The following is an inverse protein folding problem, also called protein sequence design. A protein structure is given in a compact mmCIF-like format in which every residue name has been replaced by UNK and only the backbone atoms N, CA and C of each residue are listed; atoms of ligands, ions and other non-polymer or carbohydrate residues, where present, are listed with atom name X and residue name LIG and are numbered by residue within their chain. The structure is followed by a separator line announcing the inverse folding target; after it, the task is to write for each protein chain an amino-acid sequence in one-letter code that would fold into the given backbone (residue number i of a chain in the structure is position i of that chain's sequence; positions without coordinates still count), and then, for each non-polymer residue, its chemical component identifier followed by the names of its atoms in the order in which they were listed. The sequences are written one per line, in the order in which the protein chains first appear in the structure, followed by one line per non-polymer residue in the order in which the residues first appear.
data_IF_371520507050
#
_entry.id   IF_371520507050
#
_cell.length_a   1.000
_cell.length_b   1.000
_cell.length_c   1.000
_cell.angle_alpha   90.00
_cell.angle_beta   90.00
_cell.angle_gamma   90.00
#
_symmetry.space_group_name_H-M   'P 1'
#
loop_
_entity.id
_entity.type
_entity.pdbx_description
1 polymer ?
#
# COMPACT_ATOMS: atom_id res chain seq x y z
N UNK A 1 0.63 23.51 -8.21
CA UNK A 1 1.70 24.01 -7.50
C UNK A 1 2.70 24.79 -8.08
N UNK A 2 4.21 23.44 -8.31
CA UNK A 2 4.16 22.33 -8.71
C UNK A 2 4.90 21.20 -7.76
N UNK A 3 4.23 20.27 -7.81
CA UNK A 3 5.00 18.63 -7.16
C UNK A 3 5.46 17.80 -8.44
N UNK A 4 6.29 16.77 -7.50
CA UNK A 4 7.23 15.38 -8.50
C UNK A 4 7.55 15.30 -7.62
N UNK A 5 6.32 13.80 -7.79
CA UNK A 5 7.04 12.86 -7.03
C UNK A 5 8.34 11.77 -8.03
N UNK A 6 8.96 11.31 -7.54
CA UNK A 6 10.03 10.61 -8.05
C UNK A 6 10.34 9.16 -7.04
N UNK A 7 11.44 8.21 -7.46
CA UNK A 7 11.65 6.89 -7.13
C UNK A 7 13.29 7.26 -6.43
N UNK A 8 13.58 8.54 -6.86
CA UNK A 8 15.10 9.03 -6.16
C UNK A 8 15.27 10.41 -6.55
N UNK A 9 14.64 10.95 -5.20
CA UNK A 9 14.06 12.64 -4.80
C UNK A 9 15.40 13.26 -4.81
N UNK A 10 16.40 12.52 -4.30
CA UNK A 10 18.13 12.87 -3.98
C UNK A 10 18.37 13.38 -5.36
N UNK A 11 19.12 12.27 -6.05
CA UNK A 11 19.13 12.13 -7.33
C UNK A 11 18.34 13.17 -8.00
N UNK A 12 17.05 13.28 -7.88
CA UNK A 12 16.24 14.59 -9.07
C UNK A 12 16.70 16.01 -8.60
N UNK A 13 16.98 16.29 -7.20
CA UNK A 13 17.47 17.09 -6.60
C UNK A 13 19.21 17.58 -6.97
N UNK A 14 20.01 16.94 -7.01
CA UNK A 14 21.30 16.37 -7.73
C UNK A 14 21.34 17.17 -8.85
N UNK A 15 20.52 16.46 -9.93
CA UNK A 15 20.24 17.22 -10.79
C UNK A 15 19.88 18.64 -11.24
N UNK A 16 19.19 18.88 -10.42
CA UNK A 16 18.42 20.55 -10.31
C UNK A 16 19.64 21.16 -10.02
N UNK A 17 20.33 20.67 -8.67
CA UNK A 17 21.39 21.81 -8.54
C UNK A 17 22.44 21.94 -9.43
N UNK A 18 22.97 21.20 -10.30
CA UNK A 18 23.48 21.08 -11.49
C UNK A 18 23.00 21.44 -12.63
N UNK A 19 21.48 22.18 -13.02
CA UNK A 19 21.10 22.61 -13.91
C UNK A 19 20.90 24.10 -12.95
N UNK A 20 21.46 24.28 -12.18
CA UNK A 20 21.00 25.75 -11.57
C UNK A 20 20.49 26.16 -10.36
N UNK A 21 19.42 25.29 -10.16
CA UNK A 21 18.06 25.43 -8.86
C UNK A 21 18.75 25.42 -7.99
N UNK A 22 18.38 26.11 -6.57
CA UNK A 22 18.95 26.36 -5.56
C UNK A 22 18.01 25.46 -4.39
N UNK A 23 18.76 24.38 -4.15
CA UNK A 23 17.70 23.37 -3.86
C UNK A 23 18.56 23.00 -2.09
N UNK A 24 17.24 23.11 -1.19
CA UNK A 24 17.46 22.81 0.30
C UNK A 24 18.64 23.42 0.86
N UNK A 25 18.17 24.61 0.22
CA UNK A 25 19.54 25.84 0.71
C UNK A 25 18.43 26.72 2.14
N UNK A 26 17.14 26.76 2.34
CA UNK A 26 16.09 27.54 2.91
C UNK A 26 15.90 28.67 2.16
N UNK A 27 15.75 28.57 1.27
CA UNK A 27 15.38 29.68 0.28
C UNK A 27 13.53 30.32 0.84
N UNK A 28 14.21 31.34 0.06
CA UNK A 28 12.20 31.62 0.59
C UNK A 28 11.50 31.45 -0.51
N UNK A 29 10.30 30.44 -0.41
CA UNK A 29 9.25 29.94 -0.69
C UNK A 29 8.12 30.47 -0.87
N UNK A 30 8.49 31.42 -2.16
CA UNK A 30 6.86 32.34 -2.69
C UNK A 30 6.02 31.82 -2.36
N UNK A 31 6.05 30.58 -3.61
CA UNK A 31 4.69 29.88 -3.75
C UNK A 31 4.42 28.30 -3.04
N UNK A 32 5.00 27.33 -2.85
CA UNK A 32 5.24 26.47 -2.16
C UNK A 32 5.19 26.38 -0.93
N UNK A 33 4.94 26.91 -0.18
CA UNK A 33 5.05 27.06 1.15
C UNK A 33 5.17 26.36 2.29
N UNK A 34 4.04 24.69 1.74
CA UNK A 34 4.10 23.64 2.11
C UNK A 34 4.71 22.60 2.19
N UNK A 35 6.09 23.01 1.35
CA UNK A 35 7.57 22.34 0.91
C UNK A 35 8.78 22.24 1.65
N UNK A 36 8.62 20.70 2.41
CA UNK A 36 10.11 20.26 3.21
C UNK A 36 11.32 21.04 3.19
N UNK A 37 11.58 22.05 3.31
CA UNK A 37 13.01 22.81 2.79
C UNK A 37 13.82 21.64 1.81
N UNK A 38 13.81 20.79 2.72
CA UNK A 38 15.20 20.38 1.77
C UNK A 38 14.78 19.23 0.81
N UNK A 39 13.65 19.16 0.30
CA UNK A 39 12.45 19.11 -0.81
C UNK A 39 12.28 19.53 -1.67
N UNK A 40 12.69 21.21 -1.29
CA UNK A 40 12.28 22.35 -1.97
C UNK A 40 13.48 22.38 -3.12
N UNK A 41 13.39 23.17 -4.19
CA UNK A 41 13.75 23.58 -5.30
C UNK A 41 13.21 24.94 -5.72
N UNK A 42 14.49 26.13 -5.59
CA UNK A 42 14.03 27.49 -6.52
C UNK A 42 14.86 27.40 -7.84
N UNK A 43 13.74 26.76 -8.97
CA UNK A 43 15.04 27.29 -10.20
C UNK A 43 14.24 28.90 -10.96
N UNK A 44 15.20 29.26 -11.91
CA UNK A 44 15.07 30.56 -12.29
C UNK A 44 13.86 30.85 -12.87
N UNK A 45 12.87 30.00 -13.80
CA UNK A 45 11.95 30.21 -13.89
C UNK A 45 10.51 29.87 -13.15
N UNK A 46 11.44 29.56 -11.35
CA UNK A 46 9.82 28.66 -10.70
C UNK A 46 10.48 28.09 -9.14
N UNK A 47 9.43 27.31 -8.75
CA UNK A 47 9.46 26.30 -7.62
C UNK A 47 8.99 25.27 -7.93
N UNK A 48 9.80 23.90 -7.16
CA UNK A 48 9.38 22.86 -7.35
C UNK A 48 9.56 21.94 -5.83
N UNK A 49 8.75 21.52 -5.27
CA UNK A 49 8.75 20.34 -4.31
C UNK A 49 9.12 18.99 -5.24
N UNK A 50 9.90 17.97 -4.43
CA UNK A 50 10.80 17.06 -5.38
C UNK A 50 10.55 15.66 -4.12
N UNK A 51 9.21 15.23 -4.00
CA UNK A 51 8.88 13.88 -3.20
C UNK A 51 9.21 12.84 -3.09
N UNK A 52 9.96 11.89 -2.37
CA UNK A 52 10.28 10.10 -3.10
C UNK A 52 8.69 9.77 -2.54
N UNK A 53 8.55 8.79 -2.78
CA UNK A 53 7.63 7.56 -2.91
C UNK A 53 7.03 7.50 -1.08
N UNK A 54 8.15 7.67 -0.43
CA UNK A 54 7.70 7.97 1.16
C UNK A 54 6.78 9.48 1.82
N UNK A 55 6.99 10.04 0.96
CA UNK A 55 6.57 11.30 0.82
C UNK A 55 5.36 11.78 -0.05
N UNK A 56 4.87 11.18 -0.49
CA UNK A 56 3.20 10.73 -1.45
C UNK A 56 2.15 11.07 -0.56
N UNK A 57 2.14 10.99 0.62
CA UNK A 57 0.90 11.58 1.23
C UNK A 57 1.37 12.57 1.65
N UNK A 58 2.04 13.10 2.01
CA UNK A 58 1.75 14.77 2.36
C UNK A 58 2.11 15.47 0.56
N UNK A 59 2.09 15.09 -0.51
CA UNK A 59 1.78 15.72 -1.31
C UNK A 59 0.53 17.02 -1.69
N UNK A 60 0.36 17.99 -1.92
CA UNK A 60 -1.35 18.82 -2.16
C UNK A 60 -2.07 18.44 -3.06
N UNK A 61 -1.46 18.06 -4.43
CA UNK A 61 -1.91 18.14 -5.62
C UNK A 61 -2.37 16.84 -6.12
N UNK A 62 -2.03 15.76 -5.47
CA UNK A 62 -2.61 14.40 -5.74
C UNK A 62 -3.75 13.86 -4.91
N UNK A 63 -4.65 14.00 -4.95
CA UNK A 63 -6.23 13.40 -4.10
C UNK A 63 -6.18 12.06 -4.13
N UNK A 64 -6.81 11.37 -2.68
CA UNK A 64 -7.04 9.69 -2.91
C UNK A 64 -7.30 8.97 -3.86
N UNK A 65 -8.47 10.14 -5.12
CA UNK A 65 -8.89 9.55 -5.86
C UNK A 65 -7.63 9.01 -7.15
N UNK A 66 -6.60 10.20 -6.87
CA UNK A 66 -5.86 10.22 -8.69
C UNK A 66 -5.51 8.47 -7.87
N UNK A 67 -4.37 8.83 -6.69
CA UNK A 67 -4.30 7.17 -6.34
C UNK A 67 -5.13 5.85 -6.45
N UNK A 68 -6.41 6.03 -6.15
CA UNK A 68 -7.01 4.71 -6.77
C UNK A 68 -6.81 4.90 -8.03
N UNK A 69 -7.03 5.79 -8.75
CA UNK A 69 -7.29 5.78 -10.29
C UNK A 69 -5.59 4.78 -10.60
N UNK A 70 -4.54 4.50 -9.96
CA UNK A 70 -3.45 4.21 -10.26
C UNK A 70 -3.55 2.80 -9.87
N UNK A 71 -4.16 2.25 -8.85
CA UNK A 71 -4.86 1.02 -8.31
C UNK A 71 -4.61 -0.17 -9.11
N UNK A 72 -5.44 -0.23 -10.08
CA UNK A 72 -5.58 -1.50 -11.12
C UNK A 72 -3.99 -1.68 -12.17
N UNK A 73 -3.13 -0.57 -12.30
CA UNK A 73 -1.55 -0.59 -13.18
C UNK A 73 -0.83 -1.70 -11.50
N UNK A 74 -0.93 -1.40 -10.43
CA UNK A 74 -0.22 -2.21 -9.55
C UNK A 74 -1.07 -3.52 -9.54
N UNK A 75 -2.06 -4.07 -9.63
CA UNK A 75 -2.64 -5.25 -9.89
C UNK A 75 -2.18 -5.73 -11.01
N UNK A 76 -1.89 -5.40 -11.92
CA UNK A 76 -1.62 -6.19 -13.46
C UNK A 76 -0.16 -6.95 -13.20
N UNK A 77 0.54 -6.15 -11.67
CA UNK A 77 2.00 -7.29 -11.37
C UNK A 77 1.69 -8.16 -10.70
N UNK A 78 0.44 -8.41 -10.04
CA UNK A 78 0.38 -9.37 -8.56
C UNK A 78 -0.78 -10.71 -9.61
N UNK A 79 -1.08 -10.50 -10.71
CA UNK A 79 -2.03 -11.60 -11.01
C UNK A 79 -1.31 -12.71 -11.85
N UNK A 80 0.25 -11.93 -12.08
CA UNK A 80 1.17 -13.14 -12.18
C UNK A 80 1.48 -14.06 -11.39
N UNK A 81 1.28 -13.88 -9.85
CA UNK A 81 1.64 -14.63 -8.53
C UNK A 81 0.94 -15.44 -7.94
N UNK A 82 -0.41 -15.33 -8.08
CA UNK A 82 -1.66 -15.53 -7.41
C UNK A 82 -2.50 -16.57 -8.11
N UNK A 83 -2.58 -17.33 -9.25
CA UNK A 83 -3.83 -17.90 -9.76
C UNK A 83 -3.45 -19.43 -9.74
N UNK A 84 -3.44 -20.12 -8.20
CA UNK A 84 -3.13 -21.35 -7.59
C UNK A 84 -3.20 -21.85 -6.44
N UNK A 85 -4.68 -22.72 -6.80
CA UNK A 85 -4.81 -23.83 -5.60
C UNK A 85 -4.72 -23.77 -4.01
N UNK A 86 -5.15 -21.95 -3.27
CA UNK A 86 -5.13 -22.01 -1.56
C UNK A 86 -7.00 -22.68 -1.22
N UNK A 87 -7.74 -22.19 -2.08
CA UNK A 87 -9.45 -21.79 -1.73
C UNK A 87 -10.13 -23.01 -1.90
N UNK A 88 -9.79 -23.54 -2.61
CA UNK A 88 -10.96 -25.04 -2.50
C UNK A 88 -10.65 -25.83 -1.46
N UNK A 89 -9.22 -25.93 -1.38
CA UNK A 89 -8.72 -26.87 -0.06
C UNK A 89 -9.18 -26.76 1.18
N UNK A 90 -8.96 -25.77 1.07
CA UNK A 90 -9.28 -24.85 2.52
C UNK A 90 -10.70 -25.31 2.91
N UNK A 91 -11.62 -24.80 1.96
CA UNK A 91 -13.00 -25.23 2.29
C UNK A 91 -13.33 -26.92 2.57
N UNK A 92 -12.76 -27.45 1.81
CA UNK A 92 -13.55 -29.00 1.70
C UNK A 92 -12.93 -29.98 3.46
N UNK A 93 -11.79 -29.23 3.60
CA UNK A 93 -10.77 -29.74 5.24
C UNK A 93 -11.88 -29.20 6.30
N UNK A 94 -12.62 -28.09 5.94
CA UNK A 94 -13.51 -27.51 6.87
C UNK A 94 -14.79 -28.23 7.20
N UNK A 95 -15.33 -28.12 6.04
CA UNK A 95 -16.33 -29.01 6.05
C UNK A 95 -16.44 -30.53 6.41
N UNK A 96 -15.34 -31.00 6.17
CA UNK A 96 -14.81 -32.81 6.40
C UNK A 96 -15.05 -32.51 8.31
N UNK A 97 -14.34 -31.22 8.34
CA UNK A 97 -13.97 -31.43 10.26
C UNK A 97 -15.02 -31.44 10.78
N UNK A 98 -16.17 -30.30 10.32
CA UNK A 98 -17.39 -30.09 11.07
C UNK A 98 -18.73 -31.73 11.39
N UNK A 99 -18.53 -31.94 9.78
CA UNK A 99 -19.36 -33.62 9.79
C UNK A 99 -18.55 -34.73 10.72
N UNK A 100 -17.43 -34.57 10.52
CA UNK A 100 -16.77 -35.52 11.76
C UNK A 100 -16.76 -35.68 12.80
N UNK A 101 -16.76 -34.41 13.24
CA UNK A 101 -16.97 -33.69 14.82
C UNK A 101 -18.27 -34.09 15.34
N UNK A 102 -19.22 -33.66 14.90
CA UNK A 102 -21.06 -33.84 14.59
C UNK A 102 -21.42 -35.14 15.15
N UNK A 103 -20.76 -36.17 14.07
CA UNK A 103 -20.89 -37.51 14.18
C UNK A 103 -20.33 -38.09 15.54
N UNK A 104 -18.82 -37.94 15.38
CA UNK A 104 -18.66 -38.32 17.05
C UNK A 104 -19.25 -38.31 18.34
N UNK A 105 -19.59 -36.25 18.19
CA UNK A 105 -20.48 -36.23 19.33
C UNK A 105 -21.59 -36.76 18.97
N UNK A 106 -22.57 -37.49 18.08
CA UNK A 106 -24.14 -37.88 18.26
C UNK A 106 -23.69 -39.64 18.59
N UNK A 107 -22.56 -40.21 18.27
CA UNK A 107 -21.90 -41.38 18.92
C UNK A 107 -21.92 -41.20 20.69
N UNK A 108 -21.30 -40.40 21.13
CA UNK A 108 -21.06 -40.01 21.97
C UNK A 108 -22.01 -40.19 23.20
N UNK A 109 -23.14 -38.60 22.56
CA UNK A 109 -24.34 -39.13 23.25
C UNK A 109 -25.39 -39.78 23.49
N UNK A 110 -25.16 -40.69 22.37
CA UNK A 110 -25.95 -41.93 22.28
C UNK A 110 -25.30 -43.14 22.98
N UNK A 111 -23.85 -42.96 23.32
CA UNK A 111 -23.39 -43.86 24.35
C UNK A 111 -23.34 -44.00 25.83
N UNK A 112 -22.97 -42.51 26.20
CA UNK A 112 -23.70 -41.89 27.31
C UNK A 112 -25.54 -42.29 27.86
N UNK A 113 -26.30 -42.42 26.79
CA UNK A 113 -27.90 -42.64 27.15
C UNK A 113 -27.39 -43.99 27.24
N UNK A 114 -27.15 -44.55 26.78
CA UNK A 114 -26.91 -46.37 26.65
C UNK A 114 -26.70 -46.80 28.33
N UNK A 115 -25.60 -45.92 29.17
CA UNK A 115 -25.07 -46.42 30.09
C UNK A 115 -25.42 -45.87 31.56
N UNK A 116 -26.59 -45.08 31.03
CA UNK A 116 -26.99 -44.57 32.59
C UNK A 116 -28.80 -45.30 32.04
N UNK A 117 -28.78 -46.10 31.61
CA UNK A 117 -30.40 -46.80 31.44
C UNK A 117 -30.32 -48.05 32.40
N UNK A 118 -28.85 -48.99 32.40
CA UNK A 118 -28.72 -50.22 33.31
C UNK A 118 -27.81 -50.00 34.34
#
# INVERSE_FOLDING_TARGET
MPEQLTKHPDVTIQVLRSAGARCGAGETQAILRSCPPERFCKLPGGEVCVYGLDGAPAMTQFTAADWQSLAPLARGSADGAGAGAGSGMAVAIFAAGLVAGALAAAVLARWRRGRRRG
#
